data_IF_338901178041
#
_entry.id   IF_338901178041
#
_cell.length_a   1.000
_cell.length_b   1.000
_cell.length_c   1.000
_cell.angle_alpha   90.00
_cell.angle_beta   90.00
_cell.angle_gamma   90.00
#
_symmetry.space_group_name_H-M   'P 1'
#
loop_
_entity.id
_entity.type
_entity.pdbx_description
1 polymer ?
#
# COMPACT_ATOMS: atom_id res chain seq x y z
N UNK A 1 9.03 -26.26 9.23
CA UNK A 1 10.08 -26.77 9.28
C UNK A 1 10.43 -27.65 7.93
N UNK A 2 9.85 -26.90 6.85
CA UNK A 2 10.17 -27.60 5.79
C UNK A 2 11.21 -26.54 4.22
N UNK A 3 11.84 -27.08 3.57
CA UNK A 3 12.94 -26.25 2.99
C UNK A 3 12.06 -25.89 1.26
N UNK A 4 13.15 -24.53 0.86
CA UNK A 4 11.85 -24.56 -0.07
C UNK A 4 11.78 -25.34 -1.36
N UNK A 5 12.58 -26.40 -1.43
CA UNK A 5 12.77 -27.55 -2.34
C UNK A 5 11.54 -28.41 -2.27
N UNK A 6 11.72 -28.69 -0.94
CA UNK A 6 10.18 -29.42 -0.24
C UNK A 6 9.20 -28.94 -0.65
N UNK A 7 8.48 -27.75 -0.45
CA UNK A 7 7.63 -26.73 -0.25
C UNK A 7 7.28 -26.59 -1.93
N UNK A 8 8.44 -26.68 -2.89
CA UNK A 8 7.93 -26.41 -4.91
C UNK A 8 7.47 -27.51 -4.77
N UNK A 9 7.65 -29.09 -4.56
CA UNK A 9 7.84 -30.71 -4.98
C UNK A 9 6.53 -30.93 -4.37
N UNK A 10 6.10 -30.05 -3.23
CA UNK A 10 4.68 -30.43 -2.53
C UNK A 10 3.87 -29.85 -3.10
N UNK A 11 4.07 -28.83 -3.52
CA UNK A 11 2.71 -27.61 -4.29
C UNK A 11 2.09 -28.08 -5.86
N UNK A 12 3.18 -29.09 -5.83
CA UNK A 12 2.80 -29.64 -7.47
C UNK A 12 1.81 -30.86 -6.55
N UNK A 13 2.42 -31.81 -6.23
CA UNK A 13 1.88 -33.42 -5.86
C UNK A 13 0.95 -33.16 -4.92
N UNK A 14 1.04 -32.49 -4.25
CA UNK A 14 -0.30 -32.44 -2.95
C UNK A 14 -0.41 -30.81 -2.41
N UNK A 15 -1.07 -30.22 -2.93
CA UNK A 15 -1.52 -28.65 -2.76
C UNK A 15 -2.31 -28.99 -1.59
N UNK A 16 -3.30 -29.47 -1.41
CA UNK A 16 -3.81 -29.48 0.06
C UNK A 16 -2.97 -29.99 1.09
N UNK A 17 -2.31 -30.76 0.92
CA UNK A 17 -1.34 -30.75 1.95
C UNK A 17 -0.47 -29.38 2.77
N UNK A 18 -0.38 -28.86 1.51
CA UNK A 18 0.60 -27.55 1.88
C UNK A 18 -0.28 -26.37 2.22
N UNK A 19 -1.61 -26.27 1.71
CA UNK A 19 -2.19 -25.46 2.17
C UNK A 19 -2.71 -25.43 3.95
N UNK A 20 -2.46 -26.55 4.15
CA UNK A 20 -3.36 -26.89 5.38
C UNK A 20 -2.00 -26.97 6.47
N UNK A 21 -1.06 -27.64 5.80
CA UNK A 21 0.33 -27.52 6.52
C UNK A 21 0.81 -25.77 6.66
N UNK A 22 0.71 -24.76 6.00
CA UNK A 22 0.53 -23.78 5.97
C UNK A 22 -0.05 -22.65 6.81
N UNK A 23 -1.54 -22.69 6.65
CA UNK A 23 -2.40 -22.38 7.89
C UNK A 23 -2.07 -22.95 9.20
N UNK A 24 -2.01 -24.19 9.22
CA UNK A 24 -1.50 -24.35 10.92
C UNK A 24 0.04 -23.74 11.59
N UNK A 25 0.80 -23.51 10.55
CA UNK A 25 2.45 -22.73 10.75
C UNK A 25 1.89 -21.18 10.99
N UNK A 26 0.73 -20.83 10.12
CA UNK A 26 0.20 -18.63 10.49
C UNK A 26 -0.63 -19.39 11.68
N UNK A 27 -1.15 -19.83 12.47
CA UNK A 27 -1.76 -20.09 13.85
C UNK A 27 -0.81 -19.71 14.44
N UNK A 28 0.19 -20.71 14.67
CA UNK A 28 1.74 -20.46 15.49
C UNK A 28 1.71 -19.78 15.41
N UNK A 29 2.39 -18.80 14.03
CA UNK A 29 2.81 -16.99 13.93
C UNK A 29 1.87 -16.23 14.74
N UNK A 30 0.52 -16.62 14.09
CA UNK A 30 -0.29 -15.26 14.96
C UNK A 30 -0.55 -15.37 16.40
N UNK A 31 -0.51 -16.73 17.06
CA UNK A 31 -0.16 -16.93 18.81
C UNK A 31 1.09 -16.11 19.40
N UNK A 32 2.32 -15.61 18.64
CA UNK A 32 3.49 -15.50 18.85
C UNK A 32 3.36 -13.69 19.02
N UNK A 33 2.49 -13.41 17.66
CA UNK A 33 2.17 -11.81 17.91
C UNK A 33 1.24 -11.58 18.77
N UNK A 34 0.25 -12.38 19.17
CA UNK A 34 -0.43 -11.98 19.96
C UNK A 34 0.15 -12.19 21.40
N UNK A 35 0.80 -13.15 22.14
CA UNK A 35 1.96 -13.30 23.20
C UNK A 35 2.73 -11.39 23.44
N UNK A 36 3.20 -11.14 21.75
CA UNK A 36 3.81 -9.99 21.89
C UNK A 36 3.40 -8.58 22.34
N UNK A 37 2.03 -8.89 21.87
CA UNK A 37 1.08 -7.65 21.55
C UNK A 37 0.76 -7.78 23.55
N UNK A 38 0.43 -8.99 24.11
CA UNK A 38 -0.29 -9.33 25.31
C UNK A 38 0.84 -8.45 26.49
N UNK A 39 2.30 -8.88 25.36
CA UNK A 39 3.62 -7.78 26.66
C UNK A 39 3.75 -6.49 26.28
N UNK A 40 2.57 -5.88 25.74
CA UNK A 40 2.51 -4.28 25.42
C UNK A 40 3.48 -3.79 24.46
N UNK A 41 3.68 -4.76 23.16
CA UNK A 41 4.44 -4.25 21.75
C UNK A 41 2.79 -3.87 20.85
N UNK A 42 2.86 -2.82 20.26
CA UNK A 42 2.09 -2.16 18.96
C UNK A 42 2.51 -3.63 18.14
N UNK A 43 1.22 -3.99 18.15
CA UNK A 43 1.36 -5.41 16.91
C UNK A 43 -0.14 -4.81 15.98
N UNK A 44 0.45 -5.27 14.74
CA UNK A 44 -0.97 -5.16 13.80
C UNK A 44 -0.82 -5.75 12.37
N UNK A 45 -2.03 -5.58 11.61
CA UNK A 45 -1.62 -7.02 10.75
C UNK A 45 -1.69 -5.77 9.02
N UNK A 46 -0.59 -6.62 8.25
CA UNK A 46 -0.11 -5.27 7.26
C UNK A 46 -0.84 -5.80 5.81
N UNK A 47 -1.98 -6.48 5.72
CA UNK A 47 -2.53 -6.68 4.78
C UNK A 47 -2.23 -7.51 3.78
N UNK A 48 -2.12 -8.52 4.48
CA UNK A 48 -1.74 -10.43 3.76
C UNK A 48 -2.73 -11.49 4.43
N UNK A 49 -3.66 -11.26 5.31
CA UNK A 49 -4.63 -11.46 5.83
C UNK A 49 -4.54 -12.51 6.83
N UNK A 50 -3.67 -13.07 7.35
CA UNK A 50 -2.90 -13.92 8.43
C UNK A 50 -3.83 -14.26 9.48
N UNK A 51 -4.30 -13.17 10.17
CA UNK A 51 -5.17 -12.87 11.02
C UNK A 51 -6.33 -13.88 10.45
N UNK A 52 -7.14 -13.80 9.35
CA UNK A 52 -8.14 -14.36 8.80
C UNK A 52 -7.72 -16.33 8.64
N UNK A 53 -6.56 -16.42 7.92
CA UNK A 53 -6.21 -17.97 8.10
C UNK A 53 -5.66 -18.24 9.24
N UNK A 54 -5.47 -17.73 10.52
CA UNK A 54 -5.29 -18.24 11.65
C UNK A 54 -7.02 -18.38 12.61
N UNK A 55 -7.51 -17.87 11.93
CA UNK A 55 -9.29 -17.46 12.49
C UNK A 55 -9.86 -19.03 12.35
N UNK A 56 -9.35 -19.17 10.79
CA UNK A 56 -10.16 -20.47 9.65
C UNK A 56 -9.82 -21.86 10.57
N UNK A 57 -8.17 -21.99 10.91
CA UNK A 57 -7.57 -23.24 12.07
C UNK A 57 -8.50 -22.85 13.22
N UNK A 58 -9.08 -22.27 13.89
CA UNK A 58 -9.52 -22.44 15.38
C UNK A 58 -9.18 -21.58 16.00
N UNK A 59 -7.95 -20.15 15.90
CA UNK A 59 -7.17 -19.56 16.73
C UNK A 59 -8.43 -18.23 16.84
N UNK A 60 -9.14 -18.20 17.70
CA UNK A 60 -10.67 -17.72 17.92
C UNK A 60 -10.43 -15.80 18.52
N UNK A 61 -9.17 -16.01 18.91
CA UNK A 61 -8.34 -14.30 19.42
C UNK A 61 -7.37 -14.24 17.95
N UNK A 62 -7.53 -14.60 17.09
CA UNK A 62 -6.75 -13.66 15.86
C UNK A 62 -6.67 -12.59 15.56
N UNK A 63 -7.84 -11.83 15.72
CA UNK A 63 -8.43 -10.50 15.58
C UNK A 63 -7.95 -9.44 16.27
N UNK A 64 -7.46 -10.17 17.71
CA UNK A 64 -7.09 -8.94 19.36
C UNK A 64 -6.33 -8.05 18.59
N UNK A 65 -5.64 -8.29 17.44
CA UNK A 65 -4.71 -6.83 16.55
C UNK A 65 -5.49 -6.34 15.70
N UNK A 66 -5.44 -5.09 15.47
CA UNK A 66 -5.98 -4.46 14.32
C UNK A 66 -4.95 -4.60 13.08
N UNK A 67 -5.96 -4.47 11.89
CA UNK A 67 -4.99 -3.44 10.75
C UNK A 67 -4.63 -2.54 10.41
N UNK A 68 -3.57 -2.30 10.17
CA UNK A 68 -3.13 -1.31 10.10
C UNK A 68 -3.98 -0.12 9.30
N UNK A 69 -4.95 -0.12 8.53
CA UNK A 69 -5.42 0.67 8.19
C UNK A 69 -6.68 1.40 9.16
N UNK A 70 -7.11 0.55 9.62
CA UNK A 70 -8.25 0.93 10.74
C UNK A 70 -6.92 1.46 11.92
N UNK A 71 -6.02 1.26 12.44
CA UNK A 71 -5.10 1.62 13.63
C UNK A 71 -4.44 3.07 13.00
N UNK A 72 -3.98 2.85 11.90
CA UNK A 72 -2.65 4.22 11.51
C UNK A 72 -3.19 5.04 9.86
N UNK A 73 -3.86 4.61 9.11
CA UNK A 73 -3.79 4.85 7.63
C UNK A 73 -5.12 6.20 7.20
N UNK A 74 -6.14 5.34 8.01
CA UNK A 74 -8.15 5.99 7.37
C UNK A 74 -7.72 7.31 7.44
N UNK A 75 -7.13 8.18 8.62
CA UNK A 75 -6.91 9.61 8.64
C UNK A 75 -6.65 9.86 7.39
N UNK A 76 -5.39 9.29 6.70
CA UNK A 76 -5.10 10.33 5.62
C UNK A 76 -6.05 9.63 4.93
N UNK A 77 -6.85 8.44 4.02
CA UNK A 77 -8.01 7.94 3.26
C UNK A 77 -8.93 9.10 3.26
N UNK A 78 -9.41 9.62 5.01
CA UNK A 78 -10.57 10.81 4.75
C UNK A 78 -10.38 11.69 4.30
N UNK A 79 -9.27 11.74 3.67
CA UNK A 79 -8.45 13.25 3.11
C UNK A 79 -7.99 13.33 1.77
N UNK A 80 -8.53 12.14 0.79
CA UNK A 80 -8.08 11.84 -0.07
C UNK A 80 -6.99 11.07 -0.17
N UNK A 81 -5.80 11.15 0.66
CA UNK A 81 -4.16 10.66 0.46
C UNK A 81 -4.24 9.33 0.38
N UNK A 82 -3.28 9.13 -0.26
CA UNK A 82 -3.43 7.41 -0.76
C UNK A 82 -2.01 7.33 -1.84
N UNK A 83 -1.84 6.29 -2.19
CA UNK A 83 -0.21 6.05 -2.66
C UNK A 83 -0.04 6.14 -4.14
N UNK A 84 -0.44 7.62 -4.89
CA UNK A 84 -0.32 8.45 -5.84
C UNK A 84 0.95 8.47 -6.28
N UNK A 85 1.18 7.97 -7.42
CA UNK A 85 2.23 7.64 -8.21
C UNK A 85 2.81 7.76 -9.95
N UNK A 86 4.33 7.97 -10.32
CA UNK A 86 4.00 8.17 -11.92
C UNK A 86 5.73 7.91 -12.12
N UNK A 87 5.86 7.52 -13.59
CA UNK A 87 6.46 6.90 -13.72
C UNK A 87 7.01 7.26 -15.21
N UNK A 88 7.85 8.24 -15.23
CA UNK A 88 8.69 8.42 -16.63
C UNK A 88 9.17 7.38 -17.47
N UNK A 89 8.18 8.71 -18.99
CA UNK A 89 8.34 7.22 -19.72
C UNK A 89 9.45 7.61 -21.04
N UNK A 90 10.56 8.33 -20.53
CA UNK A 90 11.79 8.78 -21.28
C UNK A 90 13.04 7.89 -20.77
N UNK A 91 12.50 6.88 -19.56
CA UNK A 91 13.97 6.09 -18.81
C UNK A 91 15.01 7.15 -18.14
N UNK A 92 14.82 8.47 -18.25
CA UNK A 92 15.46 9.56 -17.48
C UNK A 92 15.10 9.78 -16.03
N UNK A 93 15.67 9.28 -15.11
CA UNK A 93 16.24 9.50 -13.56
C UNK A 93 15.81 11.35 -13.82
N UNK A 94 16.56 12.10 -14.26
CA UNK A 94 16.43 13.66 -13.98
C UNK A 94 15.16 13.82 -14.22
N UNK A 95 14.12 13.44 -15.25
CA UNK A 95 12.63 13.64 -15.34
C UNK A 95 12.09 13.23 -13.85
N UNK A 96 12.64 12.40 -13.13
CA UNK A 96 11.40 12.32 -11.75
C UNK A 96 12.25 13.59 -10.62
N UNK A 97 12.97 13.79 -10.62
CA UNK A 97 14.36 14.32 -9.73
C UNK A 97 13.44 16.07 -10.47
N UNK A 98 13.11 16.07 -11.32
CA UNK A 98 12.40 17.26 -12.20
C UNK A 98 11.53 17.38 -11.50
N UNK A 99 10.67 16.24 -11.35
CA UNK A 99 8.81 16.11 -10.91
C UNK A 99 9.14 16.70 -9.33
N UNK A 100 10.24 15.85 -8.54
CA UNK A 100 10.39 15.80 -7.34
C UNK A 100 10.88 17.51 -6.53
N UNK A 101 11.56 17.73 -7.71
CA UNK A 101 11.33 19.60 -7.47
C UNK A 101 10.12 19.92 -7.76
N UNK A 102 9.56 20.38 -8.79
CA UNK A 102 8.29 20.74 -9.48
C UNK A 102 7.09 20.73 -7.92
N UNK A 103 7.16 18.93 -6.95
CA UNK A 103 6.16 18.86 -6.34
C UNK A 103 6.40 20.05 -4.90
N UNK A 104 7.73 19.88 -4.19
CA UNK A 104 8.35 20.67 -3.20
C UNK A 104 7.85 22.40 -3.34
N UNK A 105 8.00 22.56 -4.69
CA UNK A 105 7.41 24.08 -5.21
C UNK A 105 5.93 24.22 -5.00
N UNK A 106 5.30 23.26 -5.36
CA UNK A 106 3.77 23.57 -5.03
C UNK A 106 2.81 22.87 -4.09
N UNK A 107 3.53 22.58 -3.14
CA UNK A 107 3.40 21.98 -1.61
C UNK A 107 4.87 22.92 -0.92
N UNK A 108 5.35 23.77 -0.81
CA UNK A 108 6.23 24.64 0.31
C UNK A 108 6.07 24.12 1.82
N UNK A 109 4.98 24.06 2.29
CA UNK A 109 4.94 24.32 3.50
C UNK A 109 4.64 22.98 4.30
N UNK A 110 4.83 21.77 3.62
CA UNK A 110 4.49 20.28 4.10
C UNK A 110 6.09 19.88 4.09
N UNK A 111 6.61 19.96 5.17
CA UNK A 111 7.99 19.96 5.86
C UNK A 111 8.13 18.32 5.81
N UNK A 112 7.06 17.34 6.20
CA UNK A 112 7.45 15.47 5.88
C UNK A 112 7.22 15.42 4.42
N UNK A 113 6.59 15.98 3.91
CA UNK A 113 6.35 15.51 2.10
C UNK A 113 7.78 15.84 1.81
N UNK A 114 8.38 17.16 2.04
CA UNK A 114 9.76 17.40 1.29
C UNK A 114 10.87 16.32 1.84
N UNK A 115 11.04 16.10 3.40
CA UNK A 115 11.79 15.00 3.78
C UNK A 115 11.72 13.57 3.43
N UNK A 116 10.06 13.48 3.33
CA UNK A 116 9.91 12.20 1.96
C UNK A 116 10.94 11.76 0.75
N UNK A 117 10.61 13.35 -0.07
CA UNK A 117 11.22 13.52 -1.58
C UNK A 117 12.81 13.01 -1.15
N UNK A 118 12.94 13.77 0.01
CA UNK A 118 14.45 13.87 0.25
C UNK A 118 15.21 12.47 0.33
N UNK A 119 14.78 12.16 1.42
CA UNK A 119 14.88 10.65 1.73
C UNK A 119 15.08 9.57 0.36
N UNK A 120 13.65 9.72 -0.48
CA UNK A 120 13.48 8.82 -1.76
C UNK A 120 14.51 9.36 -2.81
N UNK A 121 14.86 10.32 -2.34
CA UNK A 121 16.16 10.51 -3.33
C UNK A 121 17.60 9.87 -2.97
N UNK A 122 17.85 9.57 -1.56
CA UNK A 122 19.18 8.74 -1.39
C UNK A 122 18.82 7.63 -1.02
N UNK A 123 17.86 7.02 -1.00
CA UNK A 123 17.51 5.53 -0.22
C UNK A 123 17.03 4.70 -1.20
N UNK A 124 16.70 4.83 -2.15
CA UNK A 124 15.53 4.44 -3.20
C UNK A 124 16.48 4.26 -4.92
N UNK A 125 16.32 3.30 -4.84
CA UNK A 125 17.56 2.91 -6.33
C UNK A 125 16.14 2.92 -7.03
N UNK A 126 16.33 3.08 -8.21
CA UNK A 126 14.72 2.93 -9.63
C UNK A 126 15.32 1.81 -10.31
N UNK A 127 14.06 1.14 -10.30
CA UNK A 127 13.93 -0.36 -11.13
C UNK A 127 12.83 -0.16 -12.32
N UNK A 128 13.79 -0.39 -13.30
CA UNK A 128 12.81 0.04 -15.13
C UNK A 128 12.53 1.31 -14.92
N UNK A 129 11.63 1.85 -15.41
CA UNK A 129 11.25 3.38 -16.00
C UNK A 129 11.56 3.99 -14.18
N UNK A 130 12.56 5.02 -14.14
CA UNK A 130 12.05 5.92 -12.89
C UNK A 130 10.76 6.23 -12.47
N UNK A 131 10.43 6.05 -11.34
CA UNK A 131 9.28 6.30 -10.78
C UNK A 131 9.23 6.88 -9.42
N UNK A 132 8.22 7.94 -9.45
CA UNK A 132 8.51 8.03 -7.70
C UNK A 132 6.70 7.83 -7.05
N UNK A 133 6.69 7.21 -5.83
CA UNK A 133 4.78 7.24 -5.17
C UNK A 133 5.58 8.52 -3.84
N UNK A 134 4.34 9.31 -3.70
CA UNK A 134 4.39 10.16 -3.01
C UNK A 134 2.86 10.26 -2.56
N UNK A 135 2.75 10.53 -1.32
CA UNK A 135 1.21 10.18 -0.53
C UNK A 135 0.83 12.07 -0.96
N UNK A 136 -0.31 12.11 -1.51
CA UNK A 136 -0.75 13.16 -1.47
C UNK A 136 -2.45 13.06 -1.77
N UNK A 137 -3.58 13.60 -1.37
CA UNK A 137 -4.88 14.26 -0.96
C UNK A 137 -5.66 14.57 -2.57
N UNK A 138 -6.84 14.77 -1.92
CA UNK A 138 -7.86 15.69 -2.88
C UNK A 138 -7.16 16.89 -3.04
N UNK A 139 -7.17 17.71 -4.36
CA UNK A 139 -6.88 18.56 -4.95
C UNK A 139 -5.24 18.61 -4.88
N UNK A 140 -4.20 18.11 -4.42
CA UNK A 140 -3.07 18.21 -4.92
C UNK A 140 -2.94 17.40 -5.69
N UNK A 141 -3.59 15.54 -5.80
CA UNK A 141 -3.42 15.02 -7.07
C UNK A 141 -3.53 15.76 -8.68
N UNK A 142 -4.96 16.79 -8.23
CA UNK A 142 -5.06 16.97 -10.16
C UNK A 142 -3.79 18.52 -10.47
N UNK A 143 -3.35 19.16 -9.17
CA UNK A 143 -2.40 20.24 -9.04
C UNK A 143 -0.97 19.94 -9.63
N UNK A 144 -0.81 18.50 -9.24
CA UNK A 144 0.81 17.80 -9.69
C UNK A 144 0.07 17.05 -11.12
N UNK A 145 -0.79 16.31 -11.16
CA UNK A 145 -0.59 16.36 -12.22
C UNK A 145 -0.74 17.01 -13.55
N UNK A 146 -1.46 18.18 -13.39
CA UNK A 146 -1.56 19.52 -14.24
C UNK A 146 -0.14 19.74 -14.62
N UNK A 147 0.74 20.12 -13.63
CA UNK A 147 2.06 20.61 -13.50
C UNK A 147 2.77 19.79 -14.16
N UNK A 148 2.72 18.60 -14.46
CA UNK A 148 3.65 17.14 -15.01
C UNK A 148 3.35 17.59 -16.01
N UNK A 149 2.17 17.78 -17.05
CA UNK A 149 1.41 17.80 -17.88
C UNK A 149 2.02 19.65 -18.62
N UNK A 150 2.48 20.11 -17.69
CA UNK A 150 3.00 21.66 -18.73
C UNK A 150 4.29 21.44 -18.23
N UNK A 151 5.26 20.66 -17.73
CA UNK A 151 6.59 20.42 -17.85
C UNK A 151 6.57 19.57 -19.25
N UNK A 152 6.19 18.70 -19.51
CA UNK A 152 5.90 18.00 -21.04
C UNK A 152 5.59 18.39 -22.03
N UNK A 153 5.01 19.58 -21.72
CA UNK A 153 4.46 20.66 -22.96
C UNK A 153 5.89 21.69 -23.30
N UNK A 154 6.15 21.81 -21.81
CA UNK A 154 7.14 22.86 -22.16
C UNK A 154 8.58 21.99 -22.26
N UNK A 155 8.84 20.71 -22.60
CA UNK A 155 9.99 20.41 -22.78
C UNK A 155 11.17 20.23 -21.47
N UNK A 156 10.81 20.82 -20.32
CA UNK A 156 11.21 20.68 -19.17
C UNK A 156 11.33 19.19 -18.89
N UNK A 157 10.40 18.51 -18.88
CA UNK A 157 10.47 17.00 -18.82
C UNK A 157 10.42 16.13 -20.33
N UNK A 158 11.37 15.10 -20.52
CA UNK A 158 11.56 14.95 -21.78
C UNK A 158 11.03 13.64 -22.79
N UNK A 159 10.28 13.49 -21.99
CA UNK A 159 8.91 12.42 -22.68
C UNK A 159 7.74 12.63 -21.49
N UNK A 160 6.60 11.72 -22.21
CA UNK A 160 5.18 11.91 -21.35
C UNK A 160 5.42 11.22 -20.09
N UNK A 161 4.78 11.75 -18.72
CA UNK A 161 5.02 10.81 -17.79
C UNK A 161 3.28 10.18 -17.53
N UNK A 162 3.82 8.39 -17.18
CA UNK A 162 2.38 8.14 -16.37
C UNK A 162 1.94 8.73 -15.27
N UNK A 163 0.68 8.47 -14.84
CA UNK A 163 0.28 8.96 -13.43
C UNK A 163 -1.02 8.08 -12.99
N UNK A 164 -0.28 7.24 -11.80
CA UNK A 164 -1.24 6.55 -11.55
C UNK A 164 -1.40 5.74 -10.06
N UNK A 165 -1.61 5.21 -9.23
CA UNK A 165 -1.35 4.59 -8.20
C UNK A 165 -1.51 3.01 -7.88
N UNK A 166 -1.94 2.35 -6.14
CA UNK A 166 -2.46 1.06 -6.35
C UNK A 166 -4.02 1.18 -6.27
N UNK A 167 -4.50 -0.08 -6.33
CA UNK A 167 -5.80 -0.49 -6.02
C UNK A 167 -6.04 0.06 -4.51
N UNK A 168 -4.55 -0.23 -3.25
CA UNK A 168 -5.39 0.76 -2.29
C UNK A 168 -5.43 1.69 -2.25
N UNK A 169 -6.52 2.56 -2.30
CA UNK A 169 -6.87 3.74 -2.21
C UNK A 169 -8.03 4.32 -1.71
N UNK A 170 -8.51 5.86 -1.20
CA UNK A 170 -9.39 5.83 0.07
C UNK A 170 -10.71 5.75 -0.54
N UNK A 171 -10.83 5.14 -1.94
CA UNK A 171 -12.20 5.28 -2.46
C UNK A 171 -12.49 4.21 -3.73
N UNK A 172 -11.34 3.17 -3.88
CA UNK A 172 -10.68 1.99 -4.46
C UNK A 172 -10.83 0.67 -4.59
N UNK A 173 -11.53 0.40 -3.00
CA UNK A 173 -11.33 -0.84 -2.24
C UNK A 173 -12.22 -1.23 -1.70
N UNK A 174 -12.69 -1.73 -1.54
CA UNK A 174 -13.88 -3.03 -0.28
C UNK A 174 -12.64 -4.14 -0.14
N UNK A 175 -12.51 -4.04 0.78
CA UNK A 175 -11.43 -5.22 2.13
C UNK A 175 -12.13 -5.58 3.44
N UNK A 176 -12.87 -6.25 3.82
CA UNK A 176 -13.00 -6.55 5.31
C UNK A 176 -12.14 -6.62 6.53
N UNK A 177 -11.10 -7.29 5.82
CA UNK A 177 -9.84 -7.54 7.12
C UNK A 177 -8.57 -6.84 6.79
N UNK A 178 -9.18 -5.48 5.46
CA UNK A 178 -7.57 -4.51 5.24
C UNK A 178 -8.42 -2.88 5.05
N UNK A 179 -8.44 -2.41 4.11
CA UNK A 179 -8.64 -1.20 3.96
C UNK A 179 -9.63 -0.49 4.72
N UNK A 180 -11.13 -1.57 4.31
CA UNK A 180 -12.66 -1.30 5.37
C UNK A 180 -12.97 -2.18 6.41
N UNK A 181 -11.24 -2.33 6.97
CA UNK A 181 -11.98 -3.01 8.12
C UNK A 181 -12.47 -2.21 9.52
N UNK A 182 -13.77 -2.32 9.90
CA UNK A 182 -13.95 -1.79 10.73
C UNK A 182 -14.71 -0.18 10.39
N UNK A 183 -15.05 -0.38 9.54
CA UNK A 183 -16.11 1.03 9.19
C UNK A 183 -16.89 1.43 10.37
N UNK A 184 -16.89 2.92 10.79
CA UNK A 184 -17.41 3.04 12.34
C UNK A 184 -18.96 2.73 11.59
N UNK A 185 -19.69 2.73 10.54
CA UNK A 185 -20.78 2.76 10.34
C UNK A 185 -21.35 1.26 10.15
N UNK A 186 -20.10 -0.06 10.36
CA UNK A 186 -20.20 -1.25 9.83
C UNK A 186 -20.53 -1.36 8.32
N UNK A 187 -20.16 -0.59 7.32
CA UNK A 187 -20.39 -0.49 5.97
C UNK A 187 -18.78 -1.30 5.21
N UNK A 188 -18.39 -2.31 5.97
CA UNK A 188 -16.57 -2.96 5.52
C UNK A 188 -17.02 -3.46 3.99
N UNK A 189 -18.26 -4.61 4.11
CA UNK A 189 -18.28 -5.32 3.24
C UNK A 189 -18.73 -4.57 1.86
N UNK A 190 -19.48 -3.40 2.26
CA UNK A 190 -19.90 -2.55 1.12
C UNK A 190 -19.45 -2.58 -0.58
N UNK A 191 -19.19 -2.99 -1.52
CA UNK A 191 -18.05 -3.50 -2.75
C UNK A 191 -19.41 -1.76 -3.82
N UNK A 192 -19.89 -1.72 -3.62
CA UNK A 192 -20.37 -0.47 -4.73
C UNK A 192 -19.43 0.49 -4.98
N UNK A 193 -18.48 1.15 -3.94
CA UNK A 193 -17.49 2.12 -4.21
C UNK A 193 -16.71 1.60 -4.89
N UNK A 194 -15.84 0.61 -4.84
CA UNK A 194 -15.10 0.41 -5.69
C UNK A 194 -15.35 0.00 -7.33
N UNK A 195 -16.16 -0.11 -7.80
CA UNK A 195 -17.43 -0.07 -9.13
C UNK A 195 -17.63 1.08 -9.66
N UNK A 196 -17.95 2.30 -8.89
CA UNK A 196 -18.12 3.33 -8.68
C UNK A 196 -16.68 3.92 -9.11
N UNK A 197 -15.88 3.81 -8.62
CA UNK A 197 -14.51 4.15 -8.75
C UNK A 197 -14.19 4.12 -10.10
N UNK A 198 -14.52 2.75 -10.89
CA UNK A 198 -14.37 2.70 -12.36
C UNK A 198 -14.62 3.29 -13.60
N UNK A 199 -16.25 3.14 -13.20
CA UNK A 199 -17.16 3.95 -13.92
C UNK A 199 -16.81 5.35 -14.62
#
# INVERSE_FOLDING_TARGET
GWTLAEWQERRERDPDSVAKAAKQSMVKHVQAMLELQRAGVPTFDYGNNIRQMAKNEGLEHAFDFPGFVPAYIRPLFCRGVGPFRWAALSGDPEDIYRTDARVKALIPDDTHLHNWLDMARERIHFQGLPARICWVGLGQRHRLGLAFNEMVRNGELKAPIVIGRDHLDSGSVASPNRETEAMRDGSDAVSDWPLLNAL
#
